data_IF_417679049675
#
_entry.id   IF_417679049675
#
_cell.length_a   1.000
_cell.length_b   1.000
_cell.length_c   1.000
_cell.angle_alpha   90.00
_cell.angle_beta   90.00
_cell.angle_gamma   90.00
#
_symmetry.space_group_name_H-M   'P 1'
#
loop_
_entity.id
_entity.type
_entity.pdbx_description
1 polymer ?
#
# COMPACT_ATOMS: atom_id res chain seq x y z
N UNK A 1 -29.84 26.49 -22.15
CA UNK A 1 -28.74 25.34 -22.45
C UNK A 1 -28.19 25.16 -20.97
N UNK A 2 -27.27 25.95 -20.16
CA UNK A 2 -26.40 25.93 -18.80
C UNK A 2 -27.46 24.97 -17.74
N UNK A 3 -28.61 25.73 -17.92
CA UNK A 3 -29.14 25.32 -16.77
C UNK A 3 -30.12 23.70 -16.84
N UNK A 4 -29.94 23.06 -18.15
CA UNK A 4 -30.40 22.53 -18.72
C UNK A 4 -29.57 20.54 -18.87
N UNK A 5 -28.00 21.46 -18.73
CA UNK A 5 -26.75 20.79 -18.75
C UNK A 5 -26.33 21.01 -17.95
N UNK A 6 -26.31 21.12 -16.39
CA UNK A 6 -25.16 22.05 -15.53
C UNK A 6 -24.30 20.75 -15.54
N UNK A 7 -24.43 19.56 -15.32
CA UNK A 7 -23.09 18.73 -15.28
C UNK A 7 -22.13 19.20 -16.40
N UNK A 8 -22.09 19.82 -17.59
CA UNK A 8 -21.20 19.89 -18.95
C UNK A 8 -20.28 21.09 -18.26
N UNK A 9 -21.21 22.06 -17.22
CA UNK A 9 -20.44 23.59 -16.99
C UNK A 9 -19.43 23.56 -16.20
N UNK A 10 -18.45 23.24 -16.28
CA UNK A 10 -17.43 23.62 -14.65
C UNK A 10 -18.39 24.54 -13.75
N UNK A 11 -18.25 24.42 -12.44
CA UNK A 11 -18.52 25.50 -11.32
C UNK A 11 -17.51 26.56 -10.70
N UNK A 12 -17.58 27.86 -10.60
CA UNK A 12 -16.39 28.32 -10.21
C UNK A 12 -15.35 27.84 -9.16
N UNK A 13 -14.24 28.02 -8.70
CA UNK A 13 -13.41 28.24 -7.41
C UNK A 13 -14.20 28.35 -6.48
N UNK A 14 -14.81 30.31 -6.75
CA UNK A 14 -15.73 30.60 -5.22
C UNK A 14 -16.78 29.81 -5.20
N UNK A 15 -17.55 29.07 -6.25
CA UNK A 15 -18.65 28.69 -6.16
C UNK A 15 -18.60 27.16 -5.07
N UNK A 16 -17.60 26.71 -5.73
CA UNK A 16 -17.33 25.06 -5.01
C UNK A 16 -16.64 24.99 -3.73
N UNK A 17 -16.03 26.37 -3.26
CA UNK A 17 -15.98 26.41 -1.93
C UNK A 17 -16.85 26.96 -0.91
N UNK A 18 -17.90 27.78 -1.34
CA UNK A 18 -19.21 28.26 -0.97
C UNK A 18 -19.80 26.58 -0.70
N UNK A 19 -20.21 26.02 -1.43
CA UNK A 19 -20.88 24.90 -1.73
C UNK A 19 -19.82 24.17 -0.33
N UNK A 20 -18.82 23.84 -0.70
CA UNK A 20 -18.26 22.95 0.77
C UNK A 20 -17.54 23.27 2.23
N UNK A 21 -18.23 24.64 2.14
CA UNK A 21 -18.24 25.43 3.44
C UNK A 21 -19.59 25.87 3.97
N UNK A 22 -20.55 25.21 3.14
CA UNK A 22 -22.16 25.43 4.08
C UNK A 22 -22.45 24.13 4.44
N UNK A 23 -23.14 24.59 5.49
CA UNK A 23 -24.08 23.71 6.27
C UNK A 23 -24.82 22.74 6.37
N UNK A 24 -25.38 22.98 5.27
CA UNK A 24 -26.38 22.33 3.94
C UNK A 24 -25.57 21.47 3.10
N UNK A 25 -24.37 20.78 2.62
CA UNK A 25 -23.77 20.14 1.84
C UNK A 25 -23.67 19.15 2.94
N UNK A 26 -24.06 17.96 1.83
CA UNK A 26 -23.70 16.22 2.78
C UNK A 26 -22.87 15.64 2.13
N UNK A 27 -21.53 15.47 2.34
CA UNK A 27 -20.47 14.28 1.87
C UNK A 27 -20.92 12.97 2.23
N UNK A 28 -20.91 12.17 1.01
CA UNK A 28 -21.43 10.52 0.60
C UNK A 28 -19.83 10.47 -0.03
N UNK A 29 -18.90 9.72 0.60
CA UNK A 29 -17.49 8.83 0.20
C UNK A 29 -17.76 7.71 -0.45
N UNK A 30 -17.69 7.25 -1.49
CA UNK A 30 -17.53 5.99 -2.19
C UNK A 30 -17.09 4.78 -1.35
N UNK A 31 -17.32 3.83 -1.15
CA UNK A 31 -17.04 2.80 -0.81
C UNK A 31 -15.39 2.28 -1.32
N UNK A 32 -14.86 2.80 -2.63
CA UNK A 32 -14.03 2.50 -3.23
C UNK A 32 -12.61 3.28 -2.18
N UNK A 33 -13.17 4.66 -1.92
CA UNK A 33 -12.18 5.08 -0.99
C UNK A 33 -11.73 5.13 0.12
N UNK A 34 -12.82 4.38 0.81
CA UNK A 34 -13.16 3.94 2.10
C UNK A 34 -11.74 2.63 2.35
N UNK A 35 -12.02 1.63 1.04
CA UNK A 35 -11.13 0.60 0.95
C UNK A 35 -9.65 0.91 0.48
N UNK A 36 -9.65 2.37 0.26
CA UNK A 36 -8.30 2.91 -0.47
C UNK A 36 -7.38 3.07 0.44
N UNK A 37 -7.96 3.35 1.66
CA UNK A 37 -7.14 3.62 2.83
C UNK A 37 -6.75 2.11 3.53
N UNK A 38 -6.86 0.91 3.27
CA UNK A 38 -6.10 -0.15 3.52
C UNK A 38 -4.86 0.29 2.48
N UNK A 39 -4.61 0.13 1.57
CA UNK A 39 -3.60 0.39 0.52
C UNK A 39 -2.51 1.69 0.66
N UNK A 40 -3.19 2.80 1.39
CA UNK A 40 -2.31 3.68 1.41
C UNK A 40 -1.25 3.78 2.50
N UNK A 41 0.18 4.92 2.36
CA UNK A 41 0.60 4.53 3.78
C UNK A 41 0.12 5.25 5.11
N UNK A 42 0.20 5.12 6.18
CA UNK A 42 0.05 5.17 7.62
C UNK A 42 -0.41 6.70 7.41
N UNK A 43 0.81 7.48 6.77
CA UNK A 43 0.53 8.98 7.04
C UNK A 43 -0.99 9.76 6.13
N UNK A 44 -0.52 9.00 4.86
CA UNK A 44 -1.90 9.58 4.09
C UNK A 44 -3.06 8.95 4.61
N UNK A 45 -3.55 8.31 5.32
CA UNK A 45 -4.57 7.04 5.83
C UNK A 45 -4.82 8.47 6.84
N UNK A 46 -3.94 9.04 8.38
CA UNK A 46 -4.00 9.70 8.80
C UNK A 46 -4.78 11.11 8.64
N UNK A 47 -4.01 11.45 7.48
CA UNK A 47 -3.89 13.01 6.98
C UNK A 47 -5.47 13.34 6.52
N UNK A 48 -6.12 11.91 6.14
CA UNK A 48 -7.37 11.60 5.46
C UNK A 48 -8.47 11.80 6.38
N UNK A 49 -7.88 10.93 7.87
CA UNK A 49 -9.00 11.00 9.24
C UNK A 49 -8.60 12.30 10.07
N UNK A 50 -7.84 12.87 9.50
CA UNK A 50 -7.58 14.70 10.23
C UNK A 50 -8.86 15.81 9.17
N UNK A 51 -8.82 15.24 8.03
CA UNK A 51 -9.64 16.31 6.98
C UNK A 51 -11.30 16.09 7.54
N UNK A 52 -11.36 14.85 7.64
CA UNK A 52 -12.47 14.08 7.92
C UNK A 52 -13.00 14.70 9.34
N UNK A 53 -12.20 14.10 10.23
CA UNK A 53 -12.87 15.25 11.42
C UNK A 53 -13.07 16.78 11.69
N UNK A 54 -12.90 16.77 10.20
CA UNK A 54 -13.71 18.84 10.24
C UNK A 54 -14.94 18.58 9.45
N UNK A 55 -15.21 17.31 9.24
CA UNK A 55 -16.18 17.49 8.44
C UNK A 55 -17.40 16.29 8.24
N UNK A 56 -17.10 15.46 9.55
CA UNK A 56 -17.86 14.37 10.04
C UNK A 56 -19.59 14.55 10.39
N UNK A 57 -19.69 15.69 10.84
CA UNK A 57 -20.87 15.85 11.02
C UNK A 57 -21.74 16.00 9.84
N UNK A 58 -21.43 16.60 9.00
CA UNK A 58 -21.93 16.62 7.68
C UNK A 58 -22.15 15.21 6.39
N UNK A 59 -21.16 14.39 7.41
CA UNK A 59 -20.76 13.13 6.09
C UNK A 59 -22.23 12.30 7.03
N UNK A 60 -22.82 11.75 5.86
CA UNK A 60 -23.72 10.74 5.49
C UNK A 60 -22.84 9.37 4.46
N UNK A 61 -23.64 8.35 5.14
CA UNK A 61 -22.99 7.20 4.37
C UNK A 61 -24.63 6.09 4.19
N UNK A 62 -25.10 6.24 2.83
CA UNK A 62 -25.67 5.39 2.58
C UNK A 62 -25.93 3.57 2.71
N UNK A 63 -26.91 3.17 3.07
CA UNK A 63 -26.32 1.71 3.24
C UNK A 63 -25.70 0.98 1.95
N UNK A 64 -26.05 1.28 1.19
CA UNK A 64 -25.46 1.13 -0.51
C UNK A 64 -24.12 0.89 -0.03
N UNK A 65 -23.12 2.06 0.42
CA UNK A 65 -21.83 2.42 0.45
C UNK A 65 -21.51 1.41 1.62
N UNK A 66 -22.10 1.50 3.04
CA UNK A 66 -21.55 0.46 3.90
C UNK A 66 -21.63 -0.81 3.82
N UNK A 67 -22.61 -1.20 3.22
CA UNK A 67 -22.75 -2.79 2.34
C UNK A 67 -21.42 -3.05 1.50
N UNK A 68 -21.36 -2.20 0.79
CA UNK A 68 -20.23 -2.73 -0.33
C UNK A 68 -18.78 -2.84 0.38
N UNK A 69 -18.60 -1.55 1.10
CA UNK A 69 -17.47 -1.80 2.40
C UNK A 69 -17.42 -2.74 2.94
N UNK A 70 -18.67 -3.30 3.79
CA UNK A 70 -18.32 -4.12 4.16
C UNK A 70 -18.15 -5.58 3.86
N UNK A 71 -18.81 -5.83 2.69
CA UNK A 71 -18.07 -6.86 1.97
C UNK A 71 -16.97 -6.79 1.14
N UNK A 72 -16.39 -6.05 1.06
CA UNK A 72 -14.98 -6.33 0.35
C UNK A 72 -13.94 -5.88 1.36
N UNK A 73 -13.97 -5.31 2.41
CA UNK A 73 -13.19 -4.76 3.56
C UNK A 73 -12.02 -6.05 3.86
N UNK A 74 -12.63 -7.17 4.01
CA UNK A 74 -11.37 -8.38 4.37
C UNK A 74 -10.76 -8.65 2.90
N UNK A 75 -11.25 -8.79 1.93
CA UNK A 75 -10.95 -9.19 0.72
C UNK A 75 -9.71 -8.06 0.76
N UNK A 76 -10.03 -6.88 0.55
CA UNK A 76 -8.40 -5.93 0.38
C UNK A 76 -8.00 -5.45 1.62
N UNK A 77 -8.12 -5.93 2.85
CA UNK A 77 -6.45 -6.14 3.91
C UNK A 77 -6.25 -7.47 3.51
N UNK A 78 -6.64 -8.77 2.92
CA UNK A 78 -5.94 -9.96 2.31
C UNK A 78 -5.18 -9.62 1.05
N UNK A 79 -5.62 -8.51 0.17
CA UNK A 79 -5.12 -8.41 -0.84
C UNK A 79 -3.54 -7.38 -0.76
N UNK A 80 -3.81 -6.92 -0.06
CA UNK A 80 -2.97 -5.35 0.63
C UNK A 80 -1.76 -6.38 1.38
N UNK A 81 -1.86 -7.03 2.10
CA UNK A 81 -1.26 -8.04 2.71
C UNK A 81 -0.08 -8.88 1.76
N UNK A 82 -0.94 -9.46 1.10
CA UNK A 82 -0.57 -10.89 0.25
C UNK A 82 0.20 -9.92 -0.70
N UNK A 83 0.10 -8.60 -1.96
CA UNK A 83 1.15 -8.14 -2.12
C UNK A 83 2.45 -7.61 -1.22
N UNK A 84 2.16 -7.37 -0.36
CA UNK A 84 3.43 -6.43 0.12
C UNK A 84 4.14 -7.98 0.60
N UNK A 85 3.62 -9.41 0.65
CA UNK A 85 4.52 -10.07 0.73
C UNK A 85 5.05 -10.85 -0.42
N UNK A 86 4.99 -10.87 -1.47
CA UNK A 86 5.48 -10.53 -2.59
C UNK A 86 7.16 -10.15 -3.16
N UNK A 87 6.85 -8.76 -2.20
CA UNK A 87 7.96 -8.26 -2.17
C UNK A 87 9.62 -8.98 -1.97
N UNK A 88 9.63 -9.26 -0.56
CA UNK A 88 10.72 -9.75 -0.41
C UNK A 88 10.85 -11.16 -0.88
N UNK A 89 9.59 -11.78 -1.22
CA UNK A 89 9.41 -13.47 -1.88
C UNK A 89 10.39 -13.11 -3.24
N UNK A 90 10.23 -12.41 -3.89
CA UNK A 90 10.59 -11.99 -5.27
C UNK A 90 12.40 -11.61 -5.55
N UNK A 91 12.25 -10.57 -4.07
CA UNK A 91 14.29 -10.43 -4.00
C UNK A 91 14.63 -11.51 -3.70
N UNK A 92 14.40 -12.73 -2.65
CA UNK A 92 14.64 -13.93 -2.04
C UNK A 92 15.00 -14.73 -3.64
N UNK A 93 14.21 -14.74 -4.14
CA UNK A 93 14.07 -15.86 -5.35
C UNK A 93 15.09 -14.83 -6.72
N UNK A 94 15.11 -13.95 -6.21
CA UNK A 94 16.31 -12.94 -7.48
C UNK A 94 17.61 -13.34 -6.89
N UNK A 95 18.10 -13.08 -5.84
CA UNK A 95 19.39 -13.29 -4.82
C UNK A 95 19.93 -14.75 -4.97
N UNK A 96 18.79 -16.10 -5.46
CA UNK A 96 18.90 -17.28 -5.24
C UNK A 96 19.41 -17.95 -6.81
N UNK A 97 18.65 -17.24 -7.77
CA UNK A 97 18.85 -17.47 -8.97
C UNK A 97 20.25 -16.83 -9.29
N UNK A 98 20.72 -15.50 -8.71
CA UNK A 98 22.16 -15.12 -8.98
C UNK A 98 22.90 -15.87 -8.21
N UNK A 99 22.25 -16.18 -7.02
CA UNK A 99 23.78 -17.17 -6.61
C UNK A 99 23.65 -18.70 -7.31
N UNK A 100 23.12 -19.14 -7.48
CA UNK A 100 23.07 -20.30 -9.00
C UNK A 100 24.05 -19.73 -9.81
N UNK A 101 23.58 -18.79 -10.44
CA UNK A 101 24.38 -18.38 -12.18
C UNK A 101 25.95 -18.35 -11.74
N UNK A 102 26.24 -17.69 -10.13
CA UNK A 102 27.80 -17.57 -9.48
C UNK A 102 28.12 -18.96 -9.41
N UNK A 103 27.41 -20.12 -8.18
CA UNK A 103 28.30 -21.09 -8.39
C UNK A 103 28.04 -22.14 -8.75
N UNK A 104 26.99 -22.38 -9.70
CA UNK A 104 26.71 -23.49 -10.52
C UNK A 104 27.12 -22.85 -11.85
N UNK A 105 26.87 -21.67 -12.38
CA UNK A 105 27.47 -20.99 -13.88
C UNK A 105 28.59 -21.33 -14.50
N UNK A 106 28.88 -21.06 -15.84
CA UNK A 106 30.08 -21.16 -16.11
C UNK A 106 31.37 -20.77 -15.53
N UNK A 107 31.38 -19.97 -14.46
CA UNK A 107 32.51 -19.43 -13.76
C UNK A 107 33.23 -20.43 -12.50
N UNK A 108 32.32 -21.63 -12.39
CA UNK A 108 32.26 -22.35 -11.28
C UNK A 108 33.62 -23.05 -11.40
N UNK A 109 34.37 -23.25 -12.50
CA UNK A 109 35.36 -24.02 -12.43
C UNK A 109 36.54 -23.20 -11.59
N UNK A 110 36.47 -21.35 -12.17
CA UNK A 110 37.36 -20.89 -11.60
C UNK A 110 37.46 -20.35 -10.44
N UNK A 111 36.17 -20.36 -10.05
CA UNK A 111 35.49 -20.15 -8.16
C UNK A 111 36.13 -21.10 -7.19
N UNK A 112 35.88 -22.69 -7.85
CA UNK A 112 35.74 -23.89 -6.80
C UNK A 112 37.74 -23.82 -6.75
N UNK A 113 38.20 -23.16 -7.65
CA UNK A 113 39.95 -23.37 -7.53
C UNK A 113 40.66 -22.52 -6.66
N UNK A 114 39.80 -20.80 -6.13
CA UNK A 114 40.21 -19.81 -4.85
C UNK A 114 38.63 -19.60 -4.06
N UNK A 115 39.63 -20.57 -3.03
CA UNK A 115 38.70 -21.18 -1.70
C UNK A 115 38.31 -19.57 -1.28
N UNK A 116 39.40 -18.80 -0.60
CA UNK A 116 39.68 -17.37 -0.62
C UNK A 116 38.61 -16.75 -1.34
N UNK A 117 38.26 -16.51 -2.64
CA UNK A 117 37.35 -15.74 -3.31
C UNK A 117 36.07 -16.51 -2.93
N UNK A 118 35.83 -17.49 -3.35
CA UNK A 118 34.29 -18.54 -2.89
C UNK A 118 34.14 -18.08 -1.57
N UNK A 119 34.54 -17.76 -0.13
CA UNK A 119 34.71 -17.65 0.72
C UNK A 119 34.28 -15.79 1.49
N UNK A 120 34.99 -15.43 0.51
CA UNK A 120 34.54 -13.47 0.03
C UNK A 120 32.95 -13.76 -0.34
N UNK A 121 32.94 -14.20 -1.49
CA UNK A 121 31.49 -14.49 -2.67
C UNK A 121 30.43 -15.09 -1.26
N UNK A 122 30.26 -15.82 -0.87
CA UNK A 122 29.44 -16.50 0.01
C UNK A 122 29.53 -15.22 1.24
N UNK A 123 30.11 -14.35 1.85
CA UNK A 123 29.92 -13.15 2.74
C UNK A 123 29.36 -12.36 2.42
N UNK A 124 29.40 -11.87 1.18
CA UNK A 124 28.70 -11.36 0.46
C UNK A 124 27.11 -11.73 0.68
N UNK A 125 26.56 -13.09 -0.51
CA UNK A 125 25.36 -13.20 -0.58
C UNK A 125 24.87 -13.30 0.70
N UNK A 126 25.02 -13.66 2.23
CA UNK A 126 24.66 -13.84 3.11
C UNK A 126 24.14 -12.16 3.56
N UNK A 127 25.13 -11.44 3.39
CA UNK A 127 25.06 -9.89 3.78
C UNK A 127 24.26 -9.33 3.45
N UNK A 128 23.99 -9.47 2.31
CA UNK A 128 22.46 -9.50 1.26
C UNK A 128 21.21 -9.67 1.34
N UNK A 129 21.46 -11.27 1.75
CA UNK A 129 20.21 -12.22 2.78
C UNK A 129 20.10 -11.12 3.62
N UNK A 130 20.59 -10.82 5.06
CA UNK A 130 20.52 -10.06 6.14
C UNK A 130 19.67 -9.25 6.19
N UNK A 131 20.58 -7.65 4.98
CA UNK A 131 19.84 -6.84 4.72
C UNK A 131 18.56 -6.52 3.90
N UNK A 132 17.91 -8.14 3.81
CA UNK A 132 16.66 -8.17 2.58
C UNK A 132 15.62 -8.80 4.07
N UNK A 133 16.50 -9.74 4.90
CA UNK A 133 15.46 -9.98 6.04
C UNK A 133 15.41 -8.86 6.86
N UNK A 134 16.52 -8.24 7.59
CA UNK A 134 16.16 -6.64 8.41
C UNK A 134 15.00 -5.53 7.70
N UNK A 135 15.07 -5.73 6.25
CA UNK A 135 14.20 -4.89 5.17
C UNK A 135 13.25 -5.15 5.55
N UNK A 136 12.81 -6.86 5.39
CA UNK A 136 10.99 -7.06 5.34
C UNK A 136 10.68 -7.00 6.90
N UNK A 137 11.14 -6.89 7.83
CA UNK A 137 11.05 -6.83 9.22
C UNK A 137 10.93 -5.52 9.81
N UNK A 138 11.52 -4.87 9.87
CA UNK A 138 11.39 -3.33 9.67
C UNK A 138 10.25 -2.45 8.81
N UNK A 139 10.14 -2.70 7.55
CA UNK A 139 9.39 -2.32 6.99
C UNK A 139 8.02 -2.62 6.33
N UNK A 140 8.52 -4.18 5.99
CA UNK A 140 7.00 -5.03 5.19
C UNK A 140 6.13 -5.51 6.27
N UNK A 141 6.95 -5.69 7.29
CA UNK A 141 6.09 -6.76 8.56
C UNK A 141 4.87 -5.77 9.38
N UNK A 142 5.96 -4.65 9.68
CA UNK A 142 5.25 -3.83 10.26
C UNK A 142 4.18 -3.13 9.34
N UNK A 143 4.54 -2.56 8.02
CA UNK A 143 2.90 -2.31 7.04
C UNK A 143 2.23 -3.24 7.56
N UNK A 144 2.11 -4.49 7.50
CA UNK A 144 1.20 -5.79 7.56
C UNK A 144 0.56 -6.12 8.78
N UNK A 145 1.62 -5.75 9.71
CA UNK A 145 0.43 -5.49 10.95
C UNK A 145 -0.37 -4.72 10.93
N UNK A 146 0.04 -2.99 10.40
CA UNK A 146 -1.08 -1.97 10.64
C UNK A 146 -1.56 -2.03 9.44
N UNK A 147 -2.35 -2.92 8.75
CA UNK A 147 -3.20 -2.75 7.23
C UNK A 147 -4.71 -2.47 8.10
N UNK A 148 -4.51 -3.59 8.90
CA UNK A 148 -6.24 -3.24 9.44
C UNK A 148 -5.92 -2.17 10.39
N UNK A 149 -6.68 -1.26 10.39
CA UNK A 149 -6.34 -0.24 11.23
C UNK A 149 -7.68 -0.16 12.40
N UNK A 150 -8.83 -0.89 11.71
CA UNK A 150 -10.78 -0.90 12.69
C UNK A 150 -10.11 -2.53 13.69
N UNK A 151 -9.17 -2.65 13.47
CA UNK A 151 -8.86 -3.84 14.59
C UNK A 151 -8.43 -3.69 15.90
N UNK A 152 -7.93 -2.14 16.68
CA UNK A 152 -7.53 -1.46 17.45
C UNK A 152 -9.27 -1.56 18.02
N UNK A 153 -8.92 -2.04 19.21
CA UNK A 153 -10.18 -1.77 20.42
C UNK A 153 -10.02 -0.40 20.73
#
# INVERSE_FOLDING_TARGET
MRNSFSGFYGISEDSIGTIFTSGNTIFIFDANILLTLYRCEEETRNRFFEIWENIKEQCWFPHQVCLEYQRNRLKVVKDSRDALEKIPKKIKASINELKTQVFDGEHNQTISRYSDLKGELNTIFSQIENIVSEFSENHIDVRKANIDFFKKP
#
